data_IF_820337067376
#
_entry.id   IF_820337067376
#
_cell.length_a   1.000
_cell.length_b   1.000
_cell.length_c   1.000
_cell.angle_alpha   90.00
_cell.angle_beta   90.00
_cell.angle_gamma   90.00
#
_symmetry.space_group_name_H-M   'P 1'
#
loop_
_entity.id
_entity.type
_entity.pdbx_description
1 polymer ?
#
# COMPACT_ATOMS: atom_id res chain seq x y z
N UNK A 1 32.15 -1.64 -35.94
CA UNK A 1 31.91 -1.85 -37.07
C UNK A 1 30.44 -1.50 -37.09
N UNK A 2 30.73 0.17 -37.19
CA UNK A 2 29.28 0.95 -37.54
C UNK A 2 28.09 0.12 -38.35
N UNK A 3 27.23 -0.14 -38.14
CA UNK A 3 25.96 0.16 -38.92
C UNK A 3 25.05 1.26 -39.48
N UNK A 4 25.79 1.60 -40.24
CA UNK A 4 24.81 2.99 -41.02
C UNK A 4 23.31 2.71 -40.98
N UNK A 5 22.04 3.06 -40.03
CA UNK A 5 21.09 3.07 -40.49
C UNK A 5 21.36 4.12 -41.81
N UNK A 6 20.48 3.78 -43.16
CA UNK A 6 20.04 4.56 -44.14
C UNK A 6 18.59 4.57 -43.65
N UNK A 7 18.08 6.17 -43.49
CA UNK A 7 16.75 6.38 -43.32
C UNK A 7 16.44 6.98 -45.21
N UNK A 8 15.42 6.30 -45.68
CA UNK A 8 14.78 6.78 -46.87
C UNK A 8 14.18 7.47 -47.03
N UNK A 9 14.28 8.73 -47.27
CA UNK A 9 13.28 10.01 -47.77
C UNK A 9 12.92 9.58 -48.74
N UNK A 10 11.15 9.47 -49.37
CA UNK A 10 10.81 9.06 -50.18
C UNK A 10 10.15 10.17 -50.67
N UNK A 11 10.75 10.99 -51.78
CA UNK A 11 9.87 12.29 -52.60
C UNK A 11 8.82 11.50 -53.77
N UNK A 12 7.88 11.97 -53.04
CA UNK A 12 6.79 11.74 -54.39
C UNK A 12 6.55 12.93 -54.99
N UNK A 13 7.65 12.57 -56.52
CA UNK A 13 7.30 13.85 -57.41
C UNK A 13 8.69 13.51 -58.36
N UNK A 14 7.61 14.40 -60.04
CA UNK A 14 8.67 13.98 -61.16
C UNK A 14 9.90 14.54 -60.96
N UNK A 15 11.20 14.13 -61.02
CA UNK A 15 12.44 15.11 -61.31
C UNK A 15 12.35 15.50 -62.81
N UNK A 16 12.46 16.47 -62.85
CA UNK A 16 12.78 17.76 -64.06
C UNK A 16 14.16 18.77 -63.95
N UNK A 17 15.37 17.95 -64.21
CA UNK A 17 16.52 18.72 -63.99
C UNK A 17 17.36 18.62 -62.74
N UNK A 18 18.24 17.82 -62.67
CA UNK A 18 19.96 17.80 -62.46
C UNK A 18 19.97 19.47 -61.75
N UNK A 19 19.39 19.73 -60.20
CA UNK A 19 19.96 20.01 -58.98
C UNK A 19 20.29 19.15 -58.33
N UNK A 20 21.21 18.74 -57.96
CA UNK A 20 21.53 18.11 -56.61
C UNK A 20 20.92 19.08 -55.12
N UNK A 21 20.00 18.05 -54.08
CA UNK A 21 19.24 18.88 -52.93
C UNK A 21 20.54 18.50 -51.85
N UNK A 22 21.40 19.27 -51.70
CA UNK A 22 22.37 19.01 -50.53
C UNK A 22 20.85 19.04 -49.38
N UNK A 23 20.81 17.93 -48.52
CA UNK A 23 20.44 17.99 -47.12
C UNK A 23 21.67 18.64 -46.40
N UNK A 24 20.99 19.99 -45.80
CA UNK A 24 22.35 20.40 -44.83
C UNK A 24 21.93 19.71 -43.27
N UNK A 25 22.55 18.84 -43.22
CA UNK A 25 23.19 17.64 -41.67
C UNK A 25 22.10 18.72 -40.37
N UNK A 26 22.17 20.45 -40.00
CA UNK A 26 21.43 21.00 -39.17
C UNK A 26 19.92 20.64 -38.98
N UNK A 27 19.47 19.37 -40.28
CA UNK A 27 18.12 19.54 -40.13
C UNK A 27 17.69 18.29 -39.61
N UNK A 28 18.70 17.27 -39.18
CA UNK A 28 18.15 15.92 -38.84
C UNK A 28 18.69 16.36 -37.50
N UNK A 29 17.51 16.43 -36.75
CA UNK A 29 18.21 16.17 -35.39
C UNK A 29 17.80 14.65 -35.07
N UNK A 30 18.88 13.63 -34.67
CA UNK A 30 18.91 12.53 -33.82
C UNK A 30 18.22 13.44 -32.91
N UNK A 31 16.56 13.24 -32.84
CA UNK A 31 16.04 12.64 -31.69
C UNK A 31 16.00 11.40 -30.97
N UNK A 32 17.02 11.58 -30.04
CA UNK A 32 17.39 9.99 -29.58
C UNK A 32 15.98 9.65 -28.97
N UNK A 33 15.73 7.82 -29.07
CA UNK A 33 14.62 7.60 -27.95
C UNK A 33 13.96 8.72 -27.25
N UNK A 34 12.41 8.91 -27.60
CA UNK A 34 11.91 10.08 -26.53
C UNK A 34 11.66 9.33 -25.18
N UNK A 35 12.02 9.66 -23.80
CA UNK A 35 11.62 9.40 -22.57
C UNK A 35 11.02 10.19 -22.06
N UNK A 36 10.04 9.49 -21.46
CA UNK A 36 9.11 9.78 -19.93
C UNK A 36 9.42 9.87 -19.10
N UNK A 37 9.72 10.62 -17.99
CA UNK A 37 9.15 10.08 -16.43
C UNK A 37 8.04 9.57 -16.17
N UNK A 38 8.60 8.79 -15.65
CA UNK A 38 7.52 7.78 -15.02
C UNK A 38 7.72 7.62 -13.31
N UNK A 39 7.11 7.61 -12.79
CA UNK A 39 6.87 7.37 -11.41
C UNK A 39 6.08 6.74 -10.70
N UNK A 40 6.41 5.80 -9.60
CA UNK A 40 6.09 4.64 -9.38
C UNK A 40 5.87 4.72 -8.13
N UNK A 41 4.82 4.29 -7.77
CA UNK A 41 4.25 4.94 -6.36
C UNK A 41 3.67 3.34 -5.19
N UNK A 42 3.94 3.34 -4.31
CA UNK A 42 3.69 2.08 -3.60
C UNK A 42 3.12 2.46 -2.10
N UNK A 43 2.25 2.36 -1.96
CA UNK A 43 1.55 2.31 -0.35
C UNK A 43 1.93 0.99 0.24
N UNK A 44 2.84 1.22 1.52
CA UNK A 44 3.31 -0.61 1.95
C UNK A 44 2.89 -0.16 3.45
N UNK A 45 2.20 0.30 4.03
CA UNK A 45 1.42 0.19 5.12
C UNK A 45 0.75 -1.46 5.56
N UNK A 46 0.37 -1.58 4.67
CA UNK A 46 -0.59 -3.47 4.69
C UNK A 46 0.40 -4.05 4.55
N UNK A 47 2.01 -3.92 4.12
CA UNK A 47 3.23 -4.82 4.00
C UNK A 47 3.80 -4.85 5.80
N UNK A 48 3.94 -3.57 6.16
CA UNK A 48 4.38 -4.04 7.53
C UNK A 48 5.91 -3.86 7.41
N UNK A 49 6.83 -3.36 7.23
CA UNK A 49 8.18 -3.11 6.52
C UNK A 49 9.03 -3.03 8.19
N UNK A 50 9.55 -3.44 8.01
CA UNK A 50 10.79 -3.63 8.92
C UNK A 50 11.96 -2.60 8.80
N UNK A 51 12.43 -2.26 10.52
CA UNK A 51 13.87 -1.26 10.31
C UNK A 51 14.97 -2.10 9.27
N UNK A 52 15.34 -1.37 8.16
CA UNK A 52 16.09 -1.69 7.48
C UNK A 52 15.44 -2.44 6.03
N UNK A 53 14.25 -2.56 5.91
CA UNK A 53 13.98 -3.09 4.53
C UNK A 53 13.95 -1.93 3.62
N UNK A 54 14.61 -2.71 2.11
CA UNK A 54 14.25 -1.68 1.32
C UNK A 54 12.93 -2.23 0.22
N UNK A 55 12.44 -1.14 -0.18
CA UNK A 55 11.53 -1.17 -1.29
C UNK A 55 12.15 -0.91 -2.49
N UNK A 56 11.75 -1.61 -3.61
CA UNK A 56 12.64 -1.40 -5.33
C UNK A 56 11.10 -1.81 -5.90
N UNK A 57 11.61 -0.59 -6.77
CA UNK A 57 10.73 -1.17 -8.69
C UNK A 57 11.24 -1.99 -9.20
N UNK A 58 10.80 -3.45 -9.56
CA UNK A 58 11.68 -4.37 -10.61
C UNK A 58 11.15 -4.25 -12.01
N UNK A 59 11.99 -4.46 -13.50
CA UNK A 59 10.78 -4.62 -14.35
C UNK A 59 11.69 -4.86 -15.70
N UNK A 60 11.38 -5.03 -16.44
CA UNK A 60 12.24 -4.83 -18.28
C UNK A 60 13.03 -3.78 -18.07
N UNK A 61 12.71 -2.82 -17.95
CA UNK A 61 13.29 -1.63 -17.61
C UNK A 61 14.13 -1.40 -16.40
N UNK A 62 14.46 -1.87 -16.00
CA UNK A 62 15.35 -2.25 -15.00
C UNK A 62 16.52 -3.55 -14.95
N UNK A 63 15.91 -4.57 -16.61
CA UNK A 63 16.73 -5.70 -16.57
C UNK A 63 16.42 -7.11 -15.62
N UNK A 64 15.34 -6.50 -14.64
CA UNK A 64 14.91 -7.37 -13.22
C UNK A 64 16.00 -7.41 -11.92
N UNK A 65 16.97 -6.71 -12.30
CA UNK A 65 18.45 -6.46 -11.42
C UNK A 65 18.02 -6.74 -9.99
N UNK A 66 16.58 -6.49 -9.18
CA UNK A 66 16.42 -6.87 -8.33
C UNK A 66 16.93 -5.34 -7.35
N UNK A 67 18.13 -4.87 -7.15
CA UNK A 67 18.96 -3.60 -6.30
C UNK A 67 19.84 -3.16 -6.99
N UNK A 68 19.41 -2.54 -8.42
CA UNK A 68 20.23 -1.62 -9.18
C UNK A 68 20.35 -0.01 -9.61
N UNK A 69 19.74 0.74 -8.21
CA UNK A 69 19.51 1.97 -8.35
C UNK A 69 18.12 2.28 -8.87
N UNK A 70 16.93 1.29 -8.51
CA UNK A 70 15.69 1.07 -8.16
C UNK A 70 15.19 1.31 -6.62
N UNK A 71 16.18 1.49 -6.19
CA UNK A 71 15.44 1.78 -4.66
C UNK A 71 14.48 2.98 -4.92
N UNK A 72 13.24 2.74 -3.91
CA UNK A 72 12.16 3.58 -3.74
C UNK A 72 12.38 4.41 -2.30
N UNK A 73 11.67 5.44 -2.28
CA UNK A 73 12.28 5.90 -0.66
C UNK A 73 10.78 6.46 -0.01
N UNK A 74 10.73 7.15 0.90
CA UNK A 74 9.60 7.29 1.97
C UNK A 74 10.26 8.45 2.47
N UNK A 75 10.46 9.69 2.18
CA UNK A 75 11.26 10.73 3.05
C UNK A 75 10.43 11.43 4.07
N UNK A 76 8.94 11.40 3.81
CA UNK A 76 7.62 12.12 4.96
C UNK A 76 7.72 11.18 5.80
N UNK A 77 7.73 9.73 5.71
CA UNK A 77 7.05 9.01 6.67
C UNK A 77 5.81 8.48 6.78
N UNK A 78 5.17 8.30 5.42
CA UNK A 78 3.89 8.25 5.28
C UNK A 78 3.30 6.99 4.68
N UNK A 79 4.55 5.81 4.63
CA UNK A 79 4.37 4.63 4.60
C UNK A 79 4.15 4.71 2.68
N UNK A 80 4.02 5.80 2.20
CA UNK A 80 4.00 5.34 0.58
C UNK A 80 5.85 5.61 0.28
N UNK A 81 6.46 4.68 -0.84
CA UNK A 81 7.42 4.84 -1.22
C UNK A 81 7.29 5.16 -2.69
N UNK A 82 8.12 5.98 -3.24
CA UNK A 82 8.22 6.34 -4.16
C UNK A 82 9.49 6.73 -5.14
N UNK A 83 9.42 6.25 -6.55
CA UNK A 83 10.87 6.67 -7.48
C UNK A 83 10.23 6.93 -8.52
N UNK A 84 11.30 7.40 -9.45
CA UNK A 84 11.04 8.24 -10.66
C UNK A 84 11.78 7.94 -11.90
N UNK A 85 11.25 7.32 -13.16
CA UNK A 85 12.70 6.61 -13.84
C UNK A 85 12.28 7.39 -15.24
N UNK A 86 13.12 7.42 -16.06
CA UNK A 86 13.23 8.21 -17.22
C UNK A 86 12.68 6.91 -18.45
N UNK A 87 11.87 6.56 -18.82
CA UNK A 87 11.55 4.92 -19.70
C UNK A 87 11.46 5.86 -21.07
N UNK A 88 11.98 4.58 -21.72
CA UNK A 88 11.77 4.86 -23.42
C UNK A 88 10.56 4.80 -23.65
N UNK A 89 9.99 5.18 -24.53
CA UNK A 89 8.66 4.52 -24.99
C UNK A 89 8.27 3.08 -25.52
N UNK A 90 7.52 2.03 -24.56
CA UNK A 90 7.37 1.04 -24.72
C UNK A 90 5.80 0.37 -24.05
N UNK A 91 5.85 -1.17 -23.97
CA UNK A 91 4.98 -1.57 -23.12
C UNK A 91 6.28 -2.60 -21.77
N UNK A 92 5.62 -2.28 -20.78
CA UNK A 92 6.95 -3.15 -19.75
C UNK A 92 5.73 -3.69 -19.16
N UNK A 93 6.32 -4.82 -18.54
CA UNK A 93 6.27 -5.51 -17.32
C UNK A 93 6.66 -5.43 -16.06
N UNK A 94 6.89 -5.32 -14.47
CA UNK A 94 7.34 -5.16 -13.84
C UNK A 94 6.21 -4.77 -12.55
N UNK A 95 6.77 -5.52 -11.57
CA UNK A 95 6.39 -5.34 -10.09
C UNK A 95 7.39 -4.60 -9.19
N UNK A 96 6.37 -4.58 -7.71
CA UNK A 96 6.96 -3.88 -6.79
C UNK A 96 8.02 -5.27 -6.26
N UNK A 97 8.97 -4.89 -5.11
CA UNK A 97 9.89 -6.31 -4.48
C UNK A 97 10.79 -5.42 -3.24
N UNK A 98 10.57 -6.37 -2.15
CA UNK A 98 11.59 -5.88 -1.03
C UNK A 98 12.34 -6.64 -0.48
N UNK A 99 14.09 -6.25 -0.07
CA UNK A 99 15.37 -6.45 0.00
C UNK A 99 15.56 -7.12 -1.44
N UNK A 100 15.39 -6.87 -2.41
CA UNK A 100 15.75 -6.89 -4.07
C UNK A 100 14.76 -7.78 -4.40
N UNK A 101 14.71 -9.40 -4.01
CA UNK A 101 14.00 -10.44 -4.43
C UNK A 101 13.61 -11.21 -2.82
N UNK A 102 14.10 -10.43 -1.66
CA UNK A 102 13.96 -11.72 -1.03
C UNK A 102 12.49 -11.75 -0.68
N UNK A 103 11.33 -10.54 -0.88
CA UNK A 103 9.69 -10.72 -1.08
C UNK A 103 9.51 -10.13 -2.68
N UNK A 104 8.60 -10.21 -3.24
CA UNK A 104 7.69 -9.92 -4.65
C UNK A 104 6.40 -9.77 -4.21
N UNK A 105 5.67 -8.80 -5.00
CA UNK A 105 4.30 -8.68 -5.55
C UNK A 105 4.21 -10.35 -5.62
N UNK A 106 2.43 -10.94 -5.86
CA UNK A 106 2.12 -11.94 -6.29
C UNK A 106 1.04 -11.75 -6.96
N UNK A 107 0.86 -12.07 -7.75
CA UNK A 107 -0.52 -11.86 -8.53
C UNK A 107 -1.16 -13.37 -9.05
N UNK A 108 -2.19 -13.85 -8.81
CA UNK A 108 -2.75 -14.69 -9.31
C UNK A 108 -3.67 -15.18 -10.68
N UNK A 109 -3.82 -13.49 -11.37
CA UNK A 109 -4.75 -13.77 -12.45
C UNK A 109 -4.31 -12.30 -13.28
N UNK A 110 -5.26 -12.24 -14.61
CA UNK A 110 -4.36 -10.42 -15.12
C UNK A 110 -5.79 -9.92 -14.92
N UNK A 111 -5.16 -8.86 -14.38
CA UNK A 111 -6.49 -7.44 -13.90
C UNK A 111 -6.01 -6.31 -15.05
N UNK A 112 -7.22 -6.24 -16.16
CA UNK A 112 -7.21 -5.78 -16.67
C UNK A 112 -7.21 -3.90 -16.25
N UNK A 113 -5.89 -3.49 -16.60
CA UNK A 113 -5.39 -1.79 -16.40
C UNK A 113 -4.54 -2.49 -15.44
N UNK A 114 -4.04 -2.97 -15.03
CA UNK A 114 -2.70 -3.26 -13.74
C UNK A 114 -2.37 -4.82 -13.95
N UNK A 115 -2.60 -5.49 -13.94
CA UNK A 115 -1.47 -7.41 -14.48
C UNK A 115 -1.92 -7.68 -15.86
N UNK A 116 -0.75 -8.43 -16.43
CA UNK A 116 -1.12 -8.98 -17.55
C UNK A 116 -0.05 -10.08 -17.62
N UNK A 117 -0.68 -11.09 -18.30
CA UNK A 117 0.53 -12.25 -18.18
C UNK A 117 1.37 -12.35 -19.07
N UNK A 118 2.55 -12.54 -18.06
CA UNK A 118 4.30 -12.65 -18.76
C UNK A 118 4.66 -14.24 -18.59
N UNK A 119 3.86 -14.84 -19.74
CA UNK A 119 4.86 -16.00 -19.68
C UNK A 119 4.55 -17.41 -18.63
N UNK A 120 3.08 -16.80 -18.14
CA UNK A 120 2.59 -17.84 -16.64
C UNK A 120 2.84 -17.25 -15.48
N UNK A 121 3.64 -15.78 -15.32
CA UNK A 121 3.56 -15.18 -14.34
C UNK A 121 2.43 -14.00 -14.69
N UNK A 122 1.69 -13.86 -13.43
CA UNK A 122 1.19 -12.06 -13.57
C UNK A 122 1.48 -10.88 -12.93
N UNK A 123 2.09 -10.17 -14.17
CA UNK A 123 3.07 -8.97 -13.95
C UNK A 123 2.51 -7.72 -13.81
N UNK A 124 2.73 -6.63 -13.09
CA UNK A 124 2.24 -5.22 -13.71
C UNK A 124 2.57 -5.14 -15.12
N UNK A 125 2.00 -4.11 -15.45
CA UNK A 125 2.29 -3.51 -17.29
C UNK A 125 1.64 -1.89 -16.91
N UNK A 126 2.59 -1.16 -17.82
CA UNK A 126 2.80 -0.19 -18.34
C UNK A 126 3.01 0.47 -19.52
N UNK A 127 2.26 1.38 -19.73
CA UNK A 127 2.89 2.03 -21.46
C UNK A 127 3.02 3.10 -21.59
N UNK A 128 4.21 3.32 -21.67
CA UNK A 128 4.93 4.52 -22.23
C UNK A 128 4.77 5.33 -23.52
N UNK A 129 3.92 6.06 -23.82
CA UNK A 129 3.94 6.56 -24.88
C UNK A 129 3.74 8.60 -25.49
N UNK A 130 5.30 8.71 -24.67
CA UNK A 130 5.84 10.39 -25.05
C UNK A 130 5.13 10.69 -24.13
N UNK A 131 4.39 10.99 -22.80
CA UNK A 131 3.94 11.37 -21.44
C UNK A 131 4.58 11.38 -20.51
N UNK A 132 4.80 12.25 -19.59
CA UNK A 132 5.08 11.91 -18.16
C UNK A 132 4.07 11.37 -17.60
N UNK A 133 3.89 10.61 -16.74
CA UNK A 133 2.92 9.26 -15.93
C UNK A 133 3.40 9.37 -14.33
N UNK A 134 2.70 8.88 -13.37
CA UNK A 134 2.76 8.75 -12.13
C UNK A 134 1.78 7.43 -12.16
N UNK A 135 2.18 6.38 -11.36
CA UNK A 135 1.16 5.38 -11.24
C UNK A 135 1.46 4.88 -9.87
N UNK A 136 0.36 4.85 -8.99
CA UNK A 136 -0.28 4.43 -7.14
C UNK A 136 -0.99 3.13 -7.24
N UNK A 137 -0.23 2.40 -6.16
CA UNK A 137 -0.77 1.20 -5.59
C UNK A 137 -0.79 1.06 -4.63
N UNK A 138 -1.61 0.10 -3.89
CA UNK A 138 -0.83 -0.85 -2.35
C UNK A 138 -0.45 -2.12 -2.76
N UNK A 139 0.57 -2.75 -2.31
CA UNK A 139 1.03 -3.57 -1.94
C UNK A 139 0.50 -4.66 -2.59
N UNK A 140 0.75 -5.61 -3.78
CA UNK A 140 -0.14 -6.62 -3.56
C UNK A 140 -1.44 -6.77 -4.40
N UNK A 141 -1.57 -5.34 -4.82
CA UNK A 141 -3.21 -4.99 -4.89
C UNK A 141 -3.23 -4.05 -5.83
N UNK A 142 -4.26 -4.44 -7.09
CA UNK A 142 -4.45 -3.16 -8.08
C UNK A 142 -5.15 -2.02 -8.04
N UNK A 143 -5.62 -1.74 -6.19
CA UNK A 143 -5.96 -0.44 -5.85
C UNK A 143 -4.89 0.86 -5.16
N UNK A 144 -5.05 1.72 -5.71
CA UNK A 144 -4.26 2.91 -4.63
C UNK A 144 -5.07 3.33 -3.64
N UNK A 145 -6.18 2.87 -2.86
CA UNK A 145 -7.09 3.28 -2.05
C UNK A 145 -7.17 1.90 -1.52
N UNK A 146 -7.65 1.97 0.02
CA UNK A 146 -7.70 1.03 1.32
C UNK A 146 -6.03 0.25 1.21
N UNK A 147 -5.32 1.03 0.86
CA UNK A 147 -3.76 -0.05 1.39
C UNK A 147 -3.86 -0.49 2.90
N UNK A 148 -5.01 -0.08 3.55
CA UNK A 148 -5.11 -0.92 5.09
C UNK A 148 -5.69 -2.54 4.90
N UNK A 149 -4.63 -3.19 5.21
CA UNK A 149 -5.30 -4.81 5.67
C UNK A 149 -5.99 -4.87 7.17
N UNK A 150 -6.15 -3.84 8.04
CA UNK A 150 -7.25 -3.87 8.74
C UNK A 150 -7.41 -2.31 9.06
N UNK A 151 -8.10 -1.91 9.42
CA UNK A 151 -8.68 -0.81 9.76
C UNK A 151 -9.57 -0.95 11.20
N UNK A 152 -9.65 0.38 11.99
CA UNK A 152 -10.25 0.78 12.75
C UNK A 152 -11.69 1.03 12.28
N UNK A 153 -12.56 0.37 13.07
CA UNK A 153 -14.14 0.50 12.67
C UNK A 153 -14.96 1.30 13.90
N UNK A 154 -14.63 1.01 15.05
CA UNK A 154 -16.07 1.35 16.15
C UNK A 154 -15.08 1.15 17.41
N UNK A 155 -14.96 2.21 18.27
CA UNK A 155 -15.11 2.12 19.65
C UNK A 155 -16.27 1.63 20.60
N UNK A 156 -16.85 0.75 21.28
CA UNK A 156 -17.49 0.58 22.14
C UNK A 156 -17.08 0.80 23.68
N UNK A 157 -17.77 1.50 24.54
CA UNK A 157 -17.51 1.73 25.84
C UNK A 157 -19.01 1.91 26.67
N UNK A 158 -19.51 0.16 26.52
CA UNK A 158 -20.60 0.28 27.67
C UNK A 158 -20.50 0.12 29.30
N UNK A 159 -21.03 0.86 30.33
CA UNK A 159 -21.10 0.63 31.60
C UNK A 159 -21.91 -0.54 31.85
N UNK A 160 -21.82 -1.92 31.67
CA UNK A 160 -22.10 -3.27 32.54
C UNK A 160 -21.01 -4.19 32.62
N UNK A 161 -21.99 -4.87 33.60
CA UNK A 161 -23.04 -4.70 34.23
C UNK A 161 -22.65 -3.30 34.69
N UNK A 162 -23.59 -2.88 35.75
CA UNK A 162 -23.75 -1.40 35.78
C UNK A 162 -22.64 -0.68 36.75
N UNK A 163 -21.74 0.58 36.62
CA UNK A 163 -21.06 0.63 36.80
C UNK A 163 -19.53 0.06 36.85
N UNK A 164 -19.97 -1.24 35.56
CA UNK A 164 -18.41 -1.81 35.35
C UNK A 164 -18.05 -1.78 34.32
N UNK A 165 -16.57 -2.14 33.45
CA UNK A 165 -15.92 -1.99 32.35
C UNK A 165 -15.63 -3.12 31.46
N UNK A 166 -16.93 -4.07 31.68
CA UNK A 166 -16.82 -5.47 30.79
C UNK A 166 -17.59 -5.15 29.38
N UNK A 167 -17.93 -4.09 28.98
CA UNK A 167 -18.84 -3.78 27.80
C UNK A 167 -18.06 -2.98 26.51
N UNK A 168 -16.28 -3.22 27.19
CA UNK A 168 -15.42 -2.30 26.34
C UNK A 168 -15.13 -3.26 25.38
N UNK A 169 -15.42 -2.75 24.13
CA UNK A 169 -14.48 -3.35 22.82
C UNK A 169 -14.01 -2.50 21.92
N UNK A 170 -13.15 -3.23 20.92
CA UNK A 170 -12.55 -2.56 19.20
C UNK A 170 -13.37 -3.15 18.64
N UNK A 171 -13.73 -2.22 17.06
CA UNK A 171 -14.28 -3.03 16.45
C UNK A 171 -13.20 -2.79 15.24
N UNK A 172 -12.48 -3.92 14.54
CA UNK A 172 -12.05 -3.57 13.44
C UNK A 172 -11.93 -4.34 12.09
N UNK A 173 -11.87 -4.23 11.10
CA UNK A 173 -12.07 -4.48 9.56
C UNK A 173 -11.44 -4.94 8.71
N UNK A 174 -10.98 -6.07 8.08
CA UNK A 174 -10.19 -6.77 7.56
C UNK A 174 -10.63 -6.35 5.79
N UNK A 175 -9.66 -5.53 4.85
CA UNK A 175 -9.76 -5.02 4.27
C UNK A 175 -9.49 -6.04 3.09
N UNK A 176 -8.70 -7.54 3.52
CA UNK A 176 -7.89 -8.54 2.74
C UNK A 176 -7.45 -9.32 3.66
N UNK A 177 -7.27 -10.34 2.99
CA UNK A 177 -6.78 -11.80 3.87
C UNK A 177 -5.88 -11.74 4.13
N UNK A 178 -5.73 -11.94 5.84
CA UNK A 178 -4.62 -11.59 6.62
C UNK A 178 -4.44 -13.27 7.18
N UNK A 179 -3.64 -13.89 6.69
CA UNK A 179 -2.72 -14.92 7.24
C UNK A 179 -2.31 -15.45 8.73
N UNK A 180 -1.69 -14.24 9.37
CA UNK A 180 -1.82 -14.70 10.72
C UNK A 180 -1.69 -12.85 11.41
N UNK A 181 -3.13 -13.36 12.49
CA UNK A 181 -3.72 -11.71 12.78
C UNK A 181 -2.71 -11.07 14.00
N UNK A 182 -2.01 -12.03 14.40
CA UNK A 182 -1.06 -11.78 15.28
C UNK A 182 -0.33 -10.55 14.89
N UNK A 183 0.16 -10.36 13.92
CA UNK A 183 0.97 -9.22 13.21
C UNK A 183 0.61 -7.94 13.94
N UNK A 184 -0.69 -7.83 13.50
CA UNK A 184 -1.38 -6.67 14.48
C UNK A 184 -1.85 -6.35 15.95
N UNK A 185 -1.96 -5.34 16.23
CA UNK A 185 -2.00 -5.21 18.14
C UNK A 185 -3.22 -3.97 17.99
N UNK A 186 -3.13 -3.81 18.96
CA UNK A 186 -3.97 -2.09 19.84
C UNK A 186 -3.05 -2.00 20.95
N UNK A 187 -3.26 -0.41 20.73
CA UNK A 187 -2.55 0.43 22.23
C UNK A 187 -3.79 1.28 22.59
N UNK A 188 -4.10 1.63 23.57
CA UNK A 188 -4.86 2.62 24.15
C UNK A 188 -4.29 3.87 24.45
N UNK A 189 -4.26 4.91 24.52
CA UNK A 189 -3.57 6.19 24.74
C UNK A 189 -4.49 6.67 25.75
N UNK A 190 -4.34 7.10 27.03
CA UNK A 190 -5.38 7.24 27.82
C UNK A 190 -5.14 8.70 28.30
N UNK A 191 -6.13 9.34 28.03
CA UNK A 191 -6.41 10.67 28.60
C UNK A 191 -5.34 11.65 28.40
N UNK A 192 -4.88 12.02 26.82
CA UNK A 192 -4.03 12.47 26.66
C UNK A 192 -2.84 12.31 27.12
N UNK A 193 -1.97 11.04 27.60
CA UNK A 193 -0.92 11.06 28.31
C UNK A 193 0.43 10.37 27.23
N UNK A 194 -0.44 10.27 26.53
CA UNK A 194 0.61 10.23 24.83
C UNK A 194 0.66 8.33 24.51
N UNK A 195 1.46 7.84 23.44
CA UNK A 195 1.62 6.45 23.42
C UNK A 195 2.62 5.68 24.20
N UNK A 196 1.51 4.59 25.02
CA UNK A 196 2.67 3.74 25.70
C UNK A 196 2.65 2.61 25.12
N UNK A 197 2.64 2.20 23.88
CA UNK A 197 2.88 1.35 22.59
C UNK A 197 1.65 0.16 22.66
N UNK A 198 1.93 -0.50 21.63
CA UNK A 198 1.13 -2.03 21.82
C UNK A 198 0.69 -2.49 23.18
N UNK A 199 -0.75 -2.59 23.53
CA UNK A 199 -1.33 -3.40 24.51
C UNK A 199 -1.71 -4.46 24.53
N UNK A 200 -2.50 -4.74 23.73
CA UNK A 200 -2.66 -6.30 23.07
C UNK A 200 -2.58 -6.73 21.78
N UNK A 201 -2.14 -7.90 21.62
CA UNK A 201 -1.95 -8.63 20.31
C UNK A 201 -2.65 -9.42 19.99
N UNK A 202 -3.33 -9.43 18.55
CA UNK A 202 -4.49 -9.92 18.35
C UNK A 202 -4.15 -11.76 18.32
N UNK A 203 -4.39 -12.24 18.37
CA UNK A 203 -4.59 -13.76 18.41
C UNK A 203 -4.14 -14.35 17.22
N UNK A 204 -3.15 -15.46 16.96
CA UNK A 204 -2.55 -15.94 16.05
C UNK A 204 -3.69 -16.80 14.89
N UNK A 205 -4.73 -16.09 14.69
CA UNK A 205 -5.36 -16.97 13.45
C UNK A 205 -5.51 -16.39 11.83
N UNK A 206 -6.32 -16.92 11.13
CA UNK A 206 -6.52 -16.36 9.69
C UNK A 206 -7.57 -15.41 9.44
N UNK A 207 -7.55 -14.71 9.01
CA UNK A 207 -8.95 -13.69 8.54
C UNK A 207 -9.14 -13.39 6.92
N UNK A 208 -10.21 -13.43 6.33
CA UNK A 208 -10.18 -13.14 5.37
C UNK A 208 -10.76 -11.81 4.76
N UNK A 209 -10.58 -11.20 3.85
CA UNK A 209 -11.41 -10.19 3.44
C UNK A 209 -12.89 -9.94 3.67
N UNK A 210 -13.21 -8.90 4.04
CA UNK A 210 -14.48 -8.62 4.58
C UNK A 210 -14.87 -9.00 5.93
N UNK A 211 -14.18 -9.49 6.59
CA UNK A 211 -14.47 -10.13 8.31
C UNK A 211 -14.76 -8.80 9.27
N UNK A 212 -15.40 -9.11 9.56
CA UNK A 212 -15.62 -7.83 11.04
C UNK A 212 -15.10 -8.60 12.29
N UNK A 213 -13.88 -8.29 13.07
CA UNK A 213 -13.28 -8.63 14.15
C UNK A 213 -13.69 -7.72 15.72
N UNK A 214 -13.69 -8.61 16.35
CA UNK A 214 -14.20 -7.96 17.46
C UNK A 214 -13.47 -8.02 18.51
N UNK A 215 -12.56 -7.06 19.35
CA UNK A 215 -12.03 -7.50 20.55
C UNK A 215 -12.84 -6.74 21.41
N UNK A 216 -13.11 -7.50 22.07
CA UNK A 216 -13.59 -7.24 23.60
C UNK A 216 -13.16 -7.65 24.82
N UNK A 217 -13.23 -7.10 25.75
CA UNK A 217 -12.71 -7.07 27.03
C UNK A 217 -13.34 -7.97 27.69
N UNK A 218 -14.81 -8.26 28.12
CA UNK A 218 -15.11 -9.31 28.11
C UNK A 218 -16.29 -10.11 27.22
N UNK A 219 -15.94 -11.06 25.80
CA UNK A 219 -16.77 -11.61 25.17
C UNK A 219 -18.50 -11.80 25.42
N UNK A 220 -18.21 -12.79 26.30
CA UNK A 220 -20.00 -13.03 26.60
C UNK A 220 -20.97 -11.89 27.20
N UNK A 221 -20.05 -10.98 27.82
CA UNK A 221 -20.79 -9.62 27.79
C UNK A 221 -21.26 -8.82 26.71
N UNK A 222 -20.58 -8.77 25.33
CA UNK A 222 -20.99 -8.50 24.56
C UNK A 222 -22.05 -9.08 23.77
N UNK A 223 -21.56 -10.42 23.87
CA UNK A 223 -23.06 -11.26 23.22
C UNK A 223 -24.20 -11.29 23.99
N UNK A 224 -24.62 -11.07 25.46
CA UNK A 224 -25.32 -10.95 26.04
C UNK A 224 -26.09 -9.65 25.73
N UNK A 225 -25.39 -8.49 25.85
CA UNK A 225 -25.76 -6.81 24.83
C UNK A 225 -25.84 -6.61 23.80
N UNK A 226 -25.56 -7.40 23.10
CA UNK A 226 -25.53 -7.06 21.05
C UNK A 226 -25.14 -8.15 20.57
N UNK A 227 -25.75 -9.69 20.96
CA UNK A 227 -24.93 -10.38 20.05
C UNK A 227 -23.42 -10.83 19.47
N UNK A 228 -23.06 -10.25 19.87
CA UNK A 228 -21.57 -10.19 19.35
C UNK A 228 -21.37 -11.45 18.64
N UNK A 229 -22.00 -12.60 18.79
CA UNK A 229 -21.25 -13.78 17.94
C UNK A 229 -21.84 -14.12 16.93
N UNK A 230 -22.86 -13.04 16.52
CA UNK A 230 -23.65 -13.31 15.52
C UNK A 230 -23.54 -12.10 14.26
N UNK A 231 -22.91 -10.86 15.10
CA UNK A 231 -22.77 -10.24 13.95
C UNK A 231 -21.24 -10.33 13.57
N UNK A 232 -20.14 -11.01 14.45
CA UNK A 232 -18.75 -10.22 14.42
C UNK A 232 -18.30 -11.90 13.43
N UNK A 233 -17.67 -11.87 12.70
CA UNK A 233 -17.27 -13.17 11.57
C UNK A 233 -16.08 -13.48 13.39
N UNK A 234 -15.44 -12.69 13.94
CA UNK A 234 -14.45 -13.43 15.19
C UNK A 234 -14.61 -12.36 16.39
N UNK A 235 -14.84 -13.01 18.02
CA UNK A 235 -14.57 -12.12 18.80
C UNK A 235 -13.91 -12.64 19.65
N UNK A 236 -12.90 -11.74 19.70
CA UNK A 236 -11.61 -12.23 20.37
C UNK A 236 -11.38 -11.19 22.05
N UNK A 237 -11.02 -11.94 22.82
CA UNK A 237 -10.60 -11.94 24.56
C UNK A 237 -9.13 -10.72 24.51
N UNK A 238 -9.24 -9.63 24.67
CA UNK A 238 -8.66 -8.82 25.21
C UNK A 238 -8.66 -8.45 26.93
N UNK A 239 -9.12 -9.09 27.87
CA UNK A 239 -8.93 -8.88 28.63
C UNK A 239 -8.84 -7.40 29.58
N UNK A 240 -8.05 -7.38 30.44
CA UNK A 240 -7.86 -5.31 30.68
C UNK A 240 -6.87 -5.05 29.80
N UNK A 241 -6.10 -5.47 28.55
CA UNK A 241 -5.36 -4.99 27.95
C UNK A 241 -5.85 -3.84 27.14
N UNK A 242 -7.03 -3.80 26.82
CA UNK A 242 -7.75 -2.76 26.22
C UNK A 242 -8.86 -2.14 27.71
N UNK A 243 -8.51 -0.37 27.68
CA UNK A 243 -9.07 0.29 28.94
C UNK A 243 -9.84 1.34 28.40
N UNK A 244 -9.50 1.79 27.49
CA UNK A 244 -10.60 2.90 26.85
C UNK A 244 -11.78 3.22 27.56
N UNK A 245 -12.30 4.47 27.98
CA UNK A 245 -13.34 5.05 28.47
C UNK A 245 -14.34 6.32 27.97
N UNK A 246 -14.06 6.43 26.76
CA UNK A 246 -14.67 7.46 26.05
C UNK A 246 -14.14 8.92 25.54
N UNK A 247 -12.84 8.63 26.40
CA UNK A 247 -12.00 9.98 26.02
C UNK A 247 -10.62 9.33 25.33
N UNK A 248 -10.17 8.51 25.71
CA UNK A 248 -8.92 7.99 24.24
C UNK A 248 -8.86 7.38 23.26
N UNK A 249 -7.81 7.82 22.95
CA UNK A 249 -7.31 7.37 21.68
C UNK A 249 -6.50 5.65 21.58
N UNK A 250 -7.13 5.62 20.37
CA UNK A 250 -7.02 4.67 19.90
C UNK A 250 -6.08 4.21 18.96
N UNK A 251 -4.96 3.43 19.02
CA UNK A 251 -3.91 2.83 17.90
C UNK A 251 -3.87 2.00 17.80
N UNK A 252 -3.78 1.49 16.14
CA UNK A 252 -3.76 0.21 15.33
C UNK A 252 -2.24 0.18 15.64
N UNK A 253 -2.13 -1.06 15.58
CA UNK A 253 -0.27 -1.47 15.55
C UNK A 253 -0.14 -2.24 14.20
N UNK A 254 1.02 -2.64 13.28
CA UNK A 254 1.17 -3.23 12.54
C UNK A 254 2.71 -3.63 12.99
N UNK A 255 2.94 -4.79 13.27
CA UNK A 255 4.67 -5.23 13.57
C UNK A 255 5.38 -4.37 14.95
N UNK A 256 4.66 -3.75 15.57
CA UNK A 256 4.45 -3.16 16.69
C UNK A 256 4.91 -1.51 16.22
N UNK A 257 4.69 -1.11 15.03
CA UNK A 257 4.16 0.22 14.76
C UNK A 257 2.91 0.57 13.95
N UNK A 258 2.55 1.92 14.65
CA UNK A 258 1.19 2.00 14.35
C UNK A 258 0.64 2.89 13.02
N UNK A 259 0.06 2.10 12.58
CA UNK A 259 -0.60 2.30 10.75
C UNK A 259 -2.20 2.81 10.80
N UNK A 260 -2.81 3.14 12.35
CA UNK A 260 -3.95 4.01 11.94
C UNK A 260 -4.20 4.35 13.80
N UNK A 261 -4.54 5.47 13.75
CA UNK A 261 -5.20 6.05 14.95
C UNK A 261 -6.48 6.91 14.85
N UNK A 262 -6.91 6.57 15.92
CA UNK A 262 -8.27 7.00 16.48
C UNK A 262 -8.04 8.27 17.35
N UNK A 263 -8.63 9.59 17.37
CA UNK A 263 -8.06 10.54 18.54
C UNK A 263 -7.04 11.16 18.24
N UNK A 264 -6.03 12.10 19.30
CA UNK A 264 -5.36 12.26 19.50
C UNK A 264 -4.62 11.82 21.11
N UNK A 265 -3.14 10.98 20.73
CA UNK A 265 -2.09 10.57 21.81
C UNK A 265 -2.22 11.46 23.31
N UNK A 266 -1.88 12.79 22.64
CA UNK A 266 -1.50 13.42 23.34
C UNK A 266 -2.45 14.74 23.96
N UNK A 267 -3.68 14.61 23.43
CA UNK A 267 -5.17 15.45 24.23
C UNK A 267 -5.97 14.43 24.58
N UNK A 268 -6.28 14.89 26.37
CA UNK A 268 -7.50 13.88 26.73
C UNK A 268 -8.79 14.51 25.86
N UNK A 269 -9.85 13.75 25.05
CA UNK A 269 -10.61 13.69 24.28
C UNK A 269 -12.07 14.19 25.09
N UNK A 270 -11.70 14.44 26.13
CA UNK A 270 -13.23 15.15 27.36
C UNK A 270 -13.21 16.20 26.56
N UNK A 271 -14.82 16.13 25.43
CA UNK A 271 -15.37 17.66 24.94
C UNK A 271 -14.59 17.68 23.30
N UNK A 272 -13.46 16.85 23.53
CA UNK A 272 -12.82 17.01 21.90
C UNK A 272 -14.33 16.20 20.89
N UNK A 273 -14.13 16.63 18.81
CA UNK A 273 -14.93 15.87 18.49
C UNK A 273 -15.35 14.49 17.99
N UNK A 274 -14.26 14.25 18.97
CA UNK A 274 -13.98 12.43 18.98
C UNK A 274 -13.91 11.67 20.57
N UNK A 275 -14.92 12.46 21.25
CA UNK A 275 -15.20 11.96 22.32
C UNK A 275 -16.31 11.25 22.13
N UNK A 276 -16.57 9.63 22.36
CA UNK A 276 -17.36 8.48 22.44
C UNK A 276 -18.17 7.78 23.35
#
# INVERSE_FOLDING_TARGET
>A
PNASATSQVAFNGTAAYGRGITIDDACVSDAGPSTSAVTFNVNMTQYGLMDGDTVHVNGEFTGWCGSCGNEMTDPDGDGIYSITMDLEDGSYFWKFTVNAWNDQEGFSEAIAGCTADNNGNFDRQIVVDGADQSVSYCWNSCSDTGCEALSLQGIIDFTVPSGGSDGKAIHVYAHADIADLSTFGIGVANNGGGTDGQEYTFDAISVSAGDHILVARTPAVMDEYMDASTIFNHVLLASSDISQNGDDAIELYLNGAVVELFGDVDVDGTGEAWEY
#
